data_IF_900183058732
#
_entry.id   IF_900183058732
#
_cell.length_a   1.000
_cell.length_b   1.000
_cell.length_c   1.000
_cell.angle_alpha   90.00
_cell.angle_beta   90.00
_cell.angle_gamma   90.00
#
_symmetry.space_group_name_H-M   'P 1'
#
loop_
_entity.id
_entity.type
_entity.pdbx_description
1 polymer ?
#
# COMPACT_ATOMS: atom_id res chain seq x y z
N UNK A 1 -26.70 37.30 -27.38
CA UNK A 1 -27.79 38.15 -26.81
C UNK A 1 -28.54 37.32 -25.40
N UNK A 2 -28.30 37.79 -24.46
CA UNK A 2 -27.82 38.76 -22.93
C UNK A 2 -27.00 38.45 -22.19
N UNK A 3 -25.60 39.60 -21.99
CA UNK A 3 -24.85 39.21 -20.61
C UNK A 3 -25.71 39.90 -19.28
N UNK A 4 -25.18 39.33 -18.14
CA UNK A 4 -26.16 39.80 -17.08
C UNK A 4 -24.75 40.14 -16.11
N UNK A 5 -24.29 41.31 -16.41
CA UNK A 5 -23.40 41.97 -15.28
C UNK A 5 -23.86 42.01 -13.96
N UNK A 6 -23.53 41.76 -12.77
CA UNK A 6 -24.08 42.39 -11.73
C UNK A 6 -22.23 42.72 -10.79
N UNK A 7 -22.71 43.72 -11.10
CA UNK A 7 -21.59 44.45 -9.69
C UNK A 7 -21.85 44.50 -8.55
N UNK A 8 -20.97 44.27 -7.53
CA UNK A 8 -21.44 44.50 -6.58
C UNK A 8 -20.37 45.74 -5.35
N UNK A 9 -21.47 46.10 -5.02
CA UNK A 9 -21.20 47.54 -4.02
C UNK A 9 -20.39 47.50 -3.15
N UNK A 10 -19.47 48.14 -3.07
CA UNK A 10 -18.61 48.33 -1.62
C UNK A 10 -19.05 49.02 -0.69
N UNK A 11 -19.66 48.97 0.57
CA UNK A 11 -19.86 50.16 1.17
C UNK A 11 -19.07 49.97 2.48
N UNK A 12 -17.96 51.76 2.47
CA UNK A 12 -17.16 51.69 3.29
C UNK A 12 -17.87 52.53 4.26
N UNK A 13 -18.17 51.51 5.81
CA UNK A 13 -17.95 52.39 7.03
C UNK A 13 -16.90 52.67 7.58
N UNK A 14 -16.37 53.65 7.86
CA UNK A 14 -15.47 54.73 8.75
C UNK A 14 -15.70 55.19 9.77
N UNK A 15 -15.68 54.35 11.04
CA UNK A 15 -15.73 54.77 12.62
C UNK A 15 -14.52 55.12 13.64
N UNK A 16 -14.00 56.16 13.69
CA UNK A 16 -12.85 56.62 14.61
C UNK A 16 -12.98 56.97 15.67
N UNK A 17 -12.56 56.67 16.86
CA UNK A 17 -12.19 57.01 18.19
C UNK A 17 -12.22 55.85 19.12
N UNK A 18 -11.81 55.53 19.97
CA UNK A 18 -10.68 56.49 20.44
C UNK A 18 -9.05 55.67 21.44
N UNK A 19 -8.08 56.34 21.86
CA UNK A 19 -7.16 56.08 22.23
C UNK A 19 -7.63 55.76 23.85
N UNK A 20 -6.74 54.06 23.93
CA UNK A 20 -6.69 53.39 25.67
C UNK A 20 -5.76 51.99 25.57
N UNK A 21 -4.19 52.46 26.18
CA UNK A 21 -3.31 52.00 26.39
C UNK A 21 -3.70 50.36 27.08
N UNK A 22 -3.48 49.01 26.28
CA UNK A 22 -3.50 47.76 26.95
C UNK A 22 -2.96 47.02 26.35
N UNK A 23 -1.90 46.09 26.79
CA UNK A 23 -0.95 45.04 26.01
C UNK A 23 -1.88 43.77 24.87
N UNK A 24 -1.71 44.35 23.80
CA UNK A 24 -1.73 43.26 22.66
C UNK A 24 -1.41 41.75 22.74
N UNK A 25 -2.07 40.41 23.70
CA UNK A 25 -2.01 39.66 23.33
C UNK A 25 -1.82 39.32 21.72
N UNK A 26 -0.66 38.88 21.05
CA UNK A 26 -0.57 38.55 19.98
C UNK A 26 -1.41 36.76 20.26
N UNK A 27 -2.74 37.10 19.59
CA UNK A 27 -3.14 35.55 19.39
C UNK A 27 -2.71 34.86 17.95
N UNK A 28 -1.78 33.89 18.50
CA UNK A 28 -1.16 33.31 17.46
C UNK A 28 -2.16 32.50 16.47
N UNK A 29 -3.20 33.21 15.05
CA UNK A 29 -4.48 32.28 14.80
C UNK A 29 -3.29 31.14 13.92
N UNK A 30 -3.59 30.05 14.21
CA UNK A 30 -3.36 28.74 14.18
C UNK A 30 -3.92 28.52 12.84
N UNK A 31 -3.04 28.09 11.70
CA UNK A 31 -3.63 28.38 10.16
C UNK A 31 -4.62 27.04 10.09
N UNK A 32 -5.63 26.47 10.66
CA UNK A 32 -5.84 25.02 10.06
C UNK A 32 -5.45 25.18 8.49
N UNK A 33 -4.42 24.02 8.39
CA UNK A 33 -4.04 23.47 7.62
C UNK A 33 -5.23 22.51 6.85
N UNK A 34 -6.08 23.17 5.82
CA UNK A 34 -7.42 22.82 5.29
C UNK A 34 -5.86 21.95 4.05
N UNK A 35 -6.63 20.51 4.73
CA UNK A 35 -5.76 19.12 3.93
C UNK A 35 -6.65 19.54 2.35
N UNK A 36 -5.47 20.68 1.33
CA UNK A 36 -6.05 20.78 0.07
C UNK A 36 -5.52 19.20 -0.28
N UNK A 37 -6.84 17.85 -1.15
CA UNK A 37 -5.94 16.53 -1.49
C UNK A 37 -5.35 17.07 -2.90
N UNK A 38 -3.68 17.57 -2.58
CA UNK A 38 -3.25 17.99 -4.34
C UNK A 38 -3.05 16.67 -4.76
N UNK A 39 -3.36 16.52 -6.36
CA UNK A 39 -3.35 15.60 -7.09
C UNK A 39 -2.11 15.21 -7.59
N UNK A 40 -1.72 13.98 -7.41
CA UNK A 40 -0.44 13.85 -7.56
C UNK A 40 -0.28 13.77 -9.13
N UNK A 41 -1.17 13.51 -9.61
CA UNK A 41 -0.47 13.14 -11.09
C UNK A 41 0.16 14.46 -12.07
N UNK A 42 -0.05 15.41 -11.23
CA UNK A 42 0.55 16.77 -11.91
C UNK A 42 1.65 17.54 -11.42
N UNK A 43 2.25 16.49 -10.07
CA UNK A 43 3.55 17.23 -9.42
C UNK A 43 4.57 16.67 -10.36
N UNK A 44 5.87 17.77 -10.42
CA UNK A 44 7.15 17.59 -10.51
C UNK A 44 7.98 15.94 -9.48
N UNK A 45 8.53 15.90 -10.47
CA UNK A 45 9.69 14.29 -9.42
C UNK A 45 9.47 15.41 -7.96
N UNK A 46 10.30 15.96 -7.98
CA UNK A 46 10.71 16.80 -6.45
C UNK A 46 9.62 16.68 -5.46
N UNK A 47 8.90 17.79 -6.17
CA UNK A 47 7.53 17.67 -5.44
C UNK A 47 6.29 16.28 -5.03
N UNK A 48 6.68 15.61 -6.07
CA UNK A 48 6.12 14.20 -5.96
C UNK A 48 6.90 13.63 -4.75
N UNK A 49 7.93 13.56 -4.91
CA UNK A 49 8.69 12.99 -3.57
C UNK A 49 8.76 14.00 -2.48
N UNK A 50 8.81 14.62 -1.94
CA UNK A 50 8.35 15.93 -0.96
C UNK A 50 6.80 15.35 -0.33
N UNK A 51 5.54 14.96 -1.40
CA UNK A 51 4.41 14.50 -1.11
C UNK A 51 4.17 13.33 -0.18
N UNK A 52 4.95 12.48 -1.25
CA UNK A 52 5.29 11.01 -0.61
C UNK A 52 5.94 10.97 0.94
N UNK A 53 6.81 12.22 1.44
CA UNK A 53 7.61 11.51 2.81
C UNK A 53 6.47 12.56 3.51
N UNK A 54 5.91 13.26 3.01
CA UNK A 54 4.68 13.97 4.21
C UNK A 54 3.61 13.02 4.39
N UNK A 55 3.30 12.47 2.82
CA UNK A 55 1.81 11.14 2.87
C UNK A 55 2.61 9.79 4.10
N UNK A 56 3.75 9.64 4.13
CA UNK A 56 4.48 8.66 5.05
C UNK A 56 4.45 8.80 6.20
N UNK A 57 4.59 10.17 6.81
CA UNK A 57 4.92 10.51 8.02
C UNK A 57 3.19 10.32 8.48
N UNK A 58 2.38 10.98 7.88
CA UNK A 58 0.90 11.10 7.92
C UNK A 58 0.25 9.79 8.56
N UNK A 59 1.28 8.21 7.38
CA UNK A 59 0.64 7.28 7.60
C UNK A 59 1.04 7.09 8.51
N UNK A 60 2.13 6.62 9.23
CA UNK A 60 2.96 5.90 10.37
C UNK A 60 2.51 7.16 11.63
N UNK A 61 1.82 8.40 11.93
CA UNK A 61 1.53 9.03 12.88
C UNK A 61 -0.05 8.79 12.79
N UNK A 62 -0.54 8.16 12.23
CA UNK A 62 -2.28 7.74 11.75
C UNK A 62 -2.38 6.55 12.55
N UNK A 63 -3.27 6.04 13.91
CA UNK A 63 -3.45 4.99 14.73
C UNK A 63 -5.01 4.73 14.34
N UNK A 64 -5.34 5.98 13.04
CA UNK A 64 -7.34 5.71 13.58
C UNK A 64 -7.53 4.26 12.15
N UNK A 65 -8.55 3.58 12.53
CA UNK A 65 -9.07 2.56 11.85
C UNK A 65 -10.04 3.46 10.97
N UNK A 66 -10.23 3.35 9.18
CA UNK A 66 -10.57 4.28 8.53
C UNK A 66 -10.75 5.39 8.42
N UNK A 67 -9.51 6.01 8.05
CA UNK A 67 -8.93 7.13 7.09
C UNK A 67 -8.52 6.63 6.02
N UNK A 68 -8.46 7.56 4.48
CA UNK A 68 -8.02 7.28 3.60
C UNK A 68 -6.52 7.23 3.55
N UNK A 69 -5.45 7.55 4.66
CA UNK A 69 -4.09 8.10 4.40
C UNK A 69 -3.72 6.85 3.73
N UNK A 70 -3.70 5.56 4.25
CA UNK A 70 -3.08 4.02 3.14
C UNK A 70 -3.68 4.13 1.46
N UNK A 71 -4.32 4.33 1.38
CA UNK A 71 -4.98 4.35 -0.16
C UNK A 71 -3.96 6.08 -0.70
N UNK A 72 -3.98 7.38 0.03
CA UNK A 72 -3.63 8.10 -0.76
C UNK A 72 -2.13 8.15 -0.84
N UNK A 73 -1.48 7.40 0.35
CA UNK A 73 0.00 7.32 0.01
C UNK A 73 0.35 6.49 -1.25
N UNK A 74 -0.50 4.78 -1.30
CA UNK A 74 -0.81 4.22 -2.22
C UNK A 74 -0.19 4.85 -3.35
N UNK A 75 -1.68 5.55 -3.88
CA UNK A 75 -1.84 6.67 -5.15
C UNK A 75 -0.76 7.12 -5.34
N UNK A 76 0.18 7.81 -4.47
CA UNK A 76 1.43 8.75 -4.72
C UNK A 76 2.86 7.55 -4.65
N UNK A 77 2.70 6.91 -4.46
CA UNK A 77 3.77 5.91 -4.79
C UNK A 77 3.45 5.37 -6.23
N UNK A 78 2.41 4.93 -6.73
CA UNK A 78 1.97 4.86 -7.94
C UNK A 78 2.40 5.79 -8.61
N UNK A 79 1.85 6.83 -8.77
CA UNK A 79 2.51 7.92 -9.29
C UNK A 79 3.62 8.56 -9.77
N UNK A 80 4.41 7.97 -8.37
CA UNK A 80 6.40 7.68 -8.81
C UNK A 80 6.19 7.10 -9.88
N UNK A 81 5.82 5.85 -9.24
CA UNK A 81 6.49 4.67 -10.38
C UNK A 81 5.88 4.34 -11.84
N UNK A 82 4.61 4.98 -12.24
CA UNK A 82 4.16 5.17 -13.75
C UNK A 82 4.52 6.01 -13.94
N UNK A 83 5.20 7.47 -13.28
CA UNK A 83 5.67 8.74 -14.41
C UNK A 83 7.38 8.58 -14.39
N UNK A 84 8.12 7.90 -12.95
CA UNK A 84 9.57 7.83 -13.26
C UNK A 84 10.10 6.82 -12.96
N UNK A 85 9.22 5.49 -13.56
CA UNK A 85 9.77 4.14 -13.14
C UNK A 85 11.17 3.81 -13.87
N UNK A 86 11.81 4.70 -14.44
CA UNK A 86 13.73 4.33 -14.40
C UNK A 86 14.44 5.11 -13.26
N UNK A 87 13.62 5.91 -12.28
CA UNK A 87 14.50 6.17 -11.40
C UNK A 87 13.97 5.61 -10.18
N UNK A 88 15.34 5.86 -9.07
CA UNK A 88 15.84 5.42 -7.63
C UNK A 88 14.30 5.54 -7.22
N UNK A 89 14.61 4.15 -6.31
CA UNK A 89 13.22 3.71 -5.77
C UNK A 89 11.80 3.20 -6.11
N UNK A 90 12.07 3.18 -7.43
CA UNK A 90 10.23 3.11 -8.57
C UNK A 90 10.01 1.52 -8.12
N UNK A 91 10.76 0.77 -8.06
CA UNK A 91 10.57 -0.66 -7.49
C UNK A 91 10.02 -0.59 -5.79
N UNK A 92 10.46 0.23 -5.21
CA UNK A 92 10.23 0.20 -3.73
C UNK A 92 8.93 0.56 -3.79
N UNK A 93 8.88 1.89 -3.98
CA UNK A 93 7.59 2.73 -4.03
C UNK A 93 6.38 1.52 -4.40
N UNK A 94 6.78 0.97 -5.77
CA UNK A 94 5.70 -0.13 -6.38
C UNK A 94 5.38 -1.29 -5.39
N UNK A 95 6.41 -1.96 -4.71
CA UNK A 95 6.22 -2.72 -4.04
C UNK A 95 5.57 -2.76 -2.48
N UNK A 96 5.86 -1.13 -2.13
CA UNK A 96 4.98 -0.82 -0.99
C UNK A 96 3.67 -0.40 -1.12
N UNK A 97 3.31 -0.16 -2.57
CA UNK A 97 2.10 -0.10 -2.99
C UNK A 97 1.38 -1.29 -3.00
N UNK A 98 1.48 -2.47 -3.22
CA UNK A 98 1.22 -3.91 -3.20
C UNK A 98 0.75 -3.94 -1.96
N UNK A 99 1.75 -3.83 -0.93
CA UNK A 99 1.54 -3.93 0.71
C UNK A 99 0.66 -3.20 1.46
N UNK A 100 0.29 -1.72 0.88
CA UNK A 100 -0.65 -1.12 1.40
C UNK A 100 -2.18 -1.62 0.75
N UNK A 101 -1.91 -1.68 -0.55
CA UNK A 101 -3.35 -2.46 -1.10
C UNK A 101 -3.74 -3.87 -0.48
N UNK A 102 -2.53 -4.95 -0.34
CA UNK A 102 -3.14 -6.02 0.91
C UNK A 102 -3.66 -5.41 1.88
N UNK A 103 -3.09 -4.83 2.87
CA UNK A 103 -3.64 -4.21 3.95
C UNK A 103 -5.08 -3.26 3.71
N UNK A 104 -5.04 -2.79 2.93
CA UNK A 104 -6.72 -1.91 2.85
C UNK A 104 -7.77 -2.94 1.74
N UNK A 105 -7.20 -3.97 2.14
CA UNK A 105 -8.12 -5.50 1.32
C UNK A 105 -8.64 -4.90 -0.42
N UNK A 106 -7.51 -4.01 -0.82
CA UNK A 106 -7.70 -3.67 -2.21
C UNK A 106 -7.06 -4.97 -3.18
N UNK A 107 -7.80 -6.00 -3.48
CA UNK A 107 -7.26 -7.22 -4.05
C UNK A 107 -6.48 -6.74 -5.36
N UNK A 108 -7.23 -6.41 -6.15
CA UNK A 108 -7.11 -5.57 -7.58
C UNK A 108 -6.12 -4.72 -7.68
N UNK A 109 -5.44 -3.81 -6.92
CA UNK A 109 -4.63 -3.10 -6.78
C UNK A 109 -3.13 -3.97 -6.21
N UNK A 110 -3.72 -4.96 -5.27
CA UNK A 110 -3.04 -5.41 -4.76
C UNK A 110 -1.49 -6.22 -5.86
N UNK A 111 -3.05 -7.00 -6.76
CA UNK A 111 -2.50 -8.00 -7.69
C UNK A 111 -1.73 -7.05 -9.14
N UNK A 112 -2.57 -5.99 -9.32
CA UNK A 112 -2.19 -5.08 -10.33
C UNK A 112 -0.67 -4.13 -10.01
N UNK A 113 0.08 -4.06 -8.82
CA UNK A 113 1.30 -4.11 -8.21
C UNK A 113 2.11 -4.68 -7.98
N UNK A 114 1.97 -6.03 -7.39
CA UNK A 114 3.25 -7.08 -7.05
C UNK A 114 2.80 -7.88 -8.50
N UNK A 115 2.52 -7.39 -9.54
CA UNK A 115 2.40 -8.06 -11.30
C UNK A 115 3.88 -7.16 -11.72
N UNK A 116 3.16 -6.29 -11.96
CA UNK A 116 3.83 -5.14 -12.44
C UNK A 116 5.38 -4.99 -11.77
N UNK A 117 5.78 -4.66 -10.42
CA UNK A 117 6.84 -5.26 -9.89
C UNK A 117 7.57 -6.36 -10.62
N UNK A 118 7.05 -7.25 -10.00
CA UNK A 118 7.36 -8.37 -10.83
C UNK A 118 8.05 -8.40 -12.39
N UNK A 119 7.05 -8.22 -13.09
CA UNK A 119 7.07 -8.15 -14.78
C UNK A 119 8.71 -7.40 -14.88
N UNK A 120 8.28 -5.39 -14.41
CA UNK A 120 9.76 -4.57 -14.78
C UNK A 120 10.63 -4.27 -13.76
N UNK A 121 10.70 -4.83 -12.56
CA UNK A 121 11.71 -4.66 -12.17
C UNK A 121 12.55 -6.17 -11.82
N UNK A 122 13.62 -6.76 -12.78
CA UNK A 122 13.90 -7.95 -12.39
C UNK A 122 15.02 -8.05 -11.83
N UNK A 123 15.86 -6.48 -11.18
CA UNK A 123 16.60 -6.72 -10.59
C UNK A 123 16.29 -6.35 -9.47
N UNK A 124 15.51 -6.07 -8.88
CA UNK A 124 15.03 -5.71 -7.34
C UNK A 124 15.07 -6.65 -6.42
N UNK A 125 15.54 -6.19 -5.28
CA UNK A 125 16.27 -7.15 -4.44
C UNK A 125 14.80 -7.67 -3.82
N UNK A 126 13.59 -7.44 -3.11
CA UNK A 126 12.70 -8.15 -3.01
C UNK A 126 11.75 -8.41 -3.73
N UNK A 127 12.43 -8.60 -5.34
CA UNK A 127 11.43 -9.20 -6.35
C UNK A 127 10.86 -10.65 -6.30
N UNK A 128 11.74 -11.64 -5.33
CA UNK A 128 11.32 -12.91 -5.13
C UNK A 128 9.95 -12.61 -3.94
N UNK A 129 10.47 -11.50 -3.18
CA UNK A 129 9.12 -11.77 -2.17
C UNK A 129 7.88 -11.03 -2.36
N UNK A 130 7.78 -10.17 -3.26
CA UNK A 130 6.67 -9.55 -4.14
C UNK A 130 6.12 -10.94 -5.18
N UNK A 131 6.83 -11.72 -5.99
CA UNK A 131 6.18 -12.94 -6.24
C UNK A 131 5.53 -13.68 -5.59
N UNK A 132 5.94 -13.73 -3.94
CA UNK A 132 5.34 -14.86 -3.21
C UNK A 132 4.09 -14.21 -2.67
N UNK A 133 4.35 -12.65 -2.40
CA UNK A 133 3.14 -12.03 -1.81
C UNK A 133 1.86 -11.86 -3.23
N UNK A 134 2.44 -12.17 -4.18
CA UNK A 134 1.52 -12.01 -4.92
C UNK A 134 0.13 -13.65 -4.94
N UNK A 135 1.24 -14.53 -5.36
CA UNK A 135 0.50 -15.67 -4.72
C UNK A 135 -0.38 -16.15 -3.61
N UNK A 136 0.07 -15.43 -2.42
CA UNK A 136 -0.81 -15.32 -1.43
C UNK A 136 -1.82 -14.44 -1.43
N UNK A 137 -1.90 -12.96 -2.60
CA UNK A 137 -3.04 -12.37 -2.91
C UNK A 137 -3.87 -13.10 -3.43
N UNK A 138 -3.75 -14.10 -4.43
CA UNK A 138 -4.47 -14.86 -5.19
C UNK A 138 -5.27 -15.97 -4.56
N UNK A 139 -4.33 -16.69 -3.28
CA UNK A 139 -5.01 -17.67 -2.52
C UNK A 139 -6.13 -17.40 -1.62
N UNK A 140 -5.51 -16.25 -1.26
CA UNK A 140 -6.48 -15.36 0.03
C UNK A 140 -7.12 -14.51 -0.10
N UNK A 141 -6.89 -13.75 -0.90
CA UNK A 141 -7.91 -12.39 -1.19
C UNK A 141 -8.91 -12.68 -2.52
N UNK A 142 -8.07 -13.29 -3.49
CA UNK A 142 -9.04 -13.05 -4.74
C UNK A 142 -9.71 -14.38 -4.62
N UNK A 143 -9.29 -15.81 -3.72
CA UNK A 143 -9.33 -17.22 -3.80
C UNK A 143 -9.30 -17.45 -5.36
N UNK A 144 -8.48 -17.30 -5.76
CA UNK A 144 -8.31 -17.78 -7.34
C UNK A 144 -7.03 -19.20 -6.98
N UNK A 145 -7.09 -20.28 -6.33
CA UNK A 145 -6.43 -21.19 -5.91
C UNK A 145 -5.62 -21.47 -7.35
N UNK A 146 -5.97 -22.09 -8.47
CA UNK A 146 -5.22 -22.45 -9.69
C UNK A 146 -4.50 -21.10 -9.90
N UNK A 147 -4.37 -20.12 -9.59
CA UNK A 147 -3.01 -18.75 -10.26
C UNK A 147 -2.79 -18.75 -8.82
N UNK A 148 -2.64 -19.26 -7.62
CA UNK A 148 -2.16 -18.94 -6.74
C UNK A 148 -1.08 -20.48 -6.78
N UNK A 149 -1.24 -21.22 -6.92
CA UNK A 149 -0.75 -22.61 -7.43
C UNK A 149 0.03 -22.26 -8.58
N UNK A 150 -0.23 -21.64 -9.53
CA UNK A 150 1.08 -21.02 -10.72
C UNK A 150 1.91 -20.22 -10.28
N UNK A 151 1.43 -19.34 -9.38
CA UNK A 151 2.82 -18.46 -8.83
C UNK A 151 3.25 -19.01 -8.29
N UNK A 152 3.36 -19.58 -7.26
CA UNK A 152 4.03 -20.15 -6.14
C UNK A 152 5.32 -21.23 -6.91
N UNK A 153 4.13 -22.33 -7.97
CA UNK A 153 5.13 -23.15 -8.80
C UNK A 153 6.41 -21.88 -9.70
N UNK A 154 6.09 -21.40 -10.13
CA UNK A 154 6.98 -20.51 -11.08
C UNK A 154 7.82 -19.84 -9.81
N UNK A 155 7.73 -19.11 -8.33
CA UNK A 155 8.52 -18.75 -7.72
C UNK A 155 9.65 -20.38 -7.51
N UNK A 156 8.98 -20.94 -6.87
CA UNK A 156 10.05 -21.83 -6.42
C UNK A 156 11.40 -22.19 -8.08
N UNK A 157 10.95 -22.22 -8.95
CA UNK A 157 11.50 -22.28 -10.12
C UNK A 157 12.46 -21.34 -10.24
N UNK A 158 11.91 -20.20 -10.40
CA UNK A 158 12.41 -18.96 -10.23
C UNK A 158 13.87 -18.81 -8.88
N UNK A 159 13.54 -18.93 -7.41
CA UNK A 159 13.97 -18.65 -6.02
C UNK A 159 13.73 -20.03 -5.47
N UNK A 160 14.70 -21.03 -6.02
CA UNK A 160 14.29 -22.52 -5.05
C UNK A 160 15.08 -22.63 -3.90
N UNK A 161 15.79 -21.25 -3.71
CA UNK A 161 16.56 -21.72 -2.62
C UNK A 161 16.12 -20.37 -1.59
N UNK A 162 15.18 -19.71 -1.84
CA UNK A 162 14.88 -18.34 -1.15
C UNK A 162 14.76 -18.51 0.29
N UNK A 163 14.34 -17.85 1.20
CA UNK A 163 14.00 -17.85 2.28
C UNK A 163 12.44 -18.70 2.68
N UNK A 164 11.71 -18.48 1.51
CA UNK A 164 10.36 -18.71 1.55
C UNK A 164 9.78 -19.44 0.92
N UNK A 165 10.80 -20.29 0.29
CA UNK A 165 10.28 -21.47 -0.59
C UNK A 165 10.21 -22.72 0.15
N UNK A 166 9.94 -23.05 1.48
CA UNK A 166 9.48 -23.63 2.11
C UNK A 166 7.94 -23.72 2.32
N UNK A 167 7.90 -22.01 2.67
CA UNK A 167 6.78 -21.58 3.05
C UNK A 167 5.80 -21.52 1.42
N UNK A 168 6.23 -21.43 0.20
CA UNK A 168 5.62 -21.80 -0.90
C UNK A 168 5.20 -23.06 -1.28
N UNK A 169 6.07 -24.18 -0.97
CA UNK A 169 5.63 -25.69 -1.14
C UNK A 169 5.06 -25.89 -0.16
N UNK A 170 4.53 -25.63 1.59
CA UNK A 170 3.33 -25.80 2.41
C UNK A 170 2.54 -24.88 1.79
N UNK A 171 2.19 -24.16 1.39
CA UNK A 171 0.81 -22.82 0.65
C UNK A 171 -0.06 -24.24 -0.61
N UNK A 172 1.09 -24.78 -1.68
CA UNK A 172 0.92 -25.53 -2.74
C UNK A 172 0.35 -26.96 -2.23
N UNK A 173 0.92 -27.39 -0.95
CA UNK A 173 0.39 -28.55 -0.29
C UNK A 173 -0.75 -28.69 0.40
N UNK A 174 -0.80 -27.62 1.24
CA UNK A 174 -2.22 -27.11 1.21
C UNK A 174 -3.48 -26.08 0.90
N UNK A 175 -3.21 -25.86 -0.44
CA UNK A 175 -4.39 -25.49 -0.99
C UNK A 175 -6.05 -25.73 -0.88
N UNK A 176 -6.36 -24.72 -0.60
CA UNK A 176 -8.00 -25.45 -0.69
C UNK A 176 -8.65 -26.05 0.27
N UNK A 177 -7.47 -26.83 1.38
CA UNK A 177 -7.24 -27.39 2.11
C UNK A 177 -7.80 -26.19 3.63
N UNK A 178 -9.40 -27.04 4.29
CA UNK A 178 -9.59 -26.45 6.06
C UNK A 178 -8.48 -26.64 6.65
N UNK A 179 -8.80 -25.62 7.75
CA UNK A 179 -7.60 -25.48 8.68
C UNK A 179 -7.80 -26.38 9.12
N UNK A 180 -9.11 -27.77 9.58
CA UNK A 180 -9.39 -28.81 10.60
C UNK A 180 -8.52 -29.65 9.24
N UNK A 181 -8.74 -29.73 8.42
CA UNK A 181 -7.99 -30.92 7.12
C UNK A 181 -6.45 -30.76 7.44
N UNK A 182 -5.99 -29.83 7.64
CA UNK A 182 -4.57 -29.54 7.43
C UNK A 182 -4.21 -30.17 8.90
N UNK A 183 -4.73 -29.48 9.79
CA UNK A 183 -4.43 -29.69 11.72
C UNK A 183 -4.72 -32.00 11.37
N UNK A 184 -5.89 -32.74 10.91
CA UNK A 184 -5.89 -33.65 10.75
C UNK A 184 -4.58 -34.68 9.95
N UNK A 185 -4.11 -33.53 9.19
CA UNK A 185 -3.12 -34.04 7.89
C UNK A 185 -2.36 -34.43 9.05
N UNK A 186 -1.54 -33.35 9.51
CA UNK A 186 -0.42 -32.96 10.20
C UNK A 186 -0.32 -34.20 11.45
N UNK A 187 -1.18 -34.37 12.03
CA UNK A 187 -1.60 -35.47 13.11
C UNK A 187 -1.63 -36.92 12.74
N UNK A 188 -1.97 -37.40 11.22
CA UNK A 188 -1.66 -38.22 11.05
C UNK A 188 -0.14 -39.01 10.29
N UNK A 189 0.31 -37.40 10.28
CA UNK A 189 2.06 -38.09 9.19
C UNK A 189 2.36 -37.61 10.78
N UNK A 190 2.38 -37.28 11.82
CA UNK A 190 3.31 -37.71 13.13
C UNK A 190 2.89 -38.60 14.08
N UNK A 191 1.80 -39.34 13.81
CA UNK A 191 1.33 -40.59 14.29
C UNK A 191 2.32 -41.61 13.47
N UNK A 192 2.35 -41.53 12.28
CA UNK A 192 3.19 -42.21 11.35
C UNK A 192 4.45 -42.58 11.46
N UNK A 193 4.65 -41.39 12.26
CA UNK A 193 6.40 -40.99 12.22
C UNK A 193 6.97 -42.04 13.40
N UNK A 194 6.00 -41.54 14.18
CA UNK A 194 6.25 -42.63 15.83
C UNK A 194 6.21 -44.21 15.41
N UNK A 195 5.13 -44.15 14.65
CA UNK A 195 5.27 -45.84 14.55
C UNK A 195 6.31 -46.17 13.95
N UNK A 196 6.62 -45.54 13.29
CA UNK A 196 8.07 -46.13 11.72
C UNK A 196 9.12 -45.64 13.08
N UNK A 197 9.04 -45.22 14.10
CA UNK A 197 10.74 -44.48 14.70
C UNK A 197 10.59 -45.79 15.69
N UNK A 198 9.59 -46.54 15.85
CA UNK A 198 9.29 -47.42 17.45
C UNK A 198 9.70 -48.93 16.34
N UNK A 199 9.54 -49.15 15.18
CA UNK A 199 10.01 -50.08 14.19
C UNK A 199 10.88 -50.61 13.68
N UNK A 200 12.36 -49.68 14.02
CA UNK A 200 13.26 -49.92 13.58
C UNK A 200 14.19 -49.93 14.84
#
# INVERSE_FOLDING_TARGET
>A
MKIVKIASVVLFLSVLYACGSSAEKQEEVAVEESSVNVSVDKLNLENLVAEIEKREKAFKENKALNDNKGVELMEAYVAYAMRFGNRENADEYLFKAGEIAMGENLTVEAIRHLTRLYDEYPKYEKRAYGLFLLGFVQENYAKNLDEAKRIYELFLTEFPTHEMADDARASIENLGKSPEEIIREFERKDSLAKVNQNAA
#
